data_IF_527279339308
#
_entry.id   IF_527279339308
#
_cell.length_a   1.000
_cell.length_b   1.000
_cell.length_c   1.000
_cell.angle_alpha   90.00
_cell.angle_beta   90.00
_cell.angle_gamma   90.00
#
_symmetry.space_group_name_H-M   'P 1'
#
loop_
_entity.id
_entity.type
_entity.pdbx_description
1 polymer ?
#
# COMPACT_ATOMS: atom_id res chain seq x y z
N UNK A 1 12.37 -5.87 -10.62
CA UNK A 1 11.98 -4.80 -10.18
C UNK A 1 11.65 -3.57 -11.08
N UNK A 2 10.91 -3.36 -11.41
CA UNK A 2 10.72 -2.42 -13.03
C UNK A 2 11.06 -0.87 -11.73
N UNK A 3 11.78 -0.17 -12.22
CA UNK A 3 12.57 0.66 -12.00
C UNK A 3 12.26 1.91 -12.44
N UNK A 4 11.53 2.59 -11.90
CA UNK A 4 11.18 4.24 -12.57
C UNK A 4 12.17 5.18 -12.93
N UNK A 5 11.94 5.25 -14.25
CA UNK A 5 12.84 6.17 -15.09
C UNK A 5 13.56 7.42 -14.27
N UNK A 6 14.46 7.98 -14.69
CA UNK A 6 15.22 9.49 -14.44
C UNK A 6 14.39 10.62 -14.73
N UNK A 7 13.62 10.88 -16.16
CA UNK A 7 12.58 11.65 -16.28
C UNK A 7 11.52 11.50 -15.59
N UNK A 8 10.71 10.46 -15.49
CA UNK A 8 9.21 10.49 -14.62
C UNK A 8 9.88 10.85 -13.06
N UNK A 9 11.17 10.72 -12.81
CA UNK A 9 11.10 11.06 -11.33
C UNK A 9 11.17 12.84 -11.30
N UNK A 10 12.12 13.29 -11.98
CA UNK A 10 12.25 14.54 -12.46
C UNK A 10 11.06 15.21 -12.42
N UNK A 11 10.20 14.82 -13.68
CA UNK A 11 8.70 15.41 -13.89
C UNK A 11 7.83 15.23 -12.61
N UNK A 12 7.59 14.44 -11.51
CA UNK A 12 7.56 13.94 -10.25
C UNK A 12 7.69 15.07 -9.29
N UNK A 13 9.09 15.45 -9.19
CA UNK A 13 9.64 16.75 -8.59
C UNK A 13 9.13 17.36 -8.68
N UNK A 14 9.26 18.20 -10.09
CA UNK A 14 9.00 19.75 -10.70
C UNK A 14 7.58 19.97 -10.73
N UNK A 15 6.76 18.95 -10.51
CA UNK A 15 5.37 19.22 -10.50
C UNK A 15 4.83 19.19 -8.42
N UNK A 16 5.43 18.25 -8.14
CA UNK A 16 5.17 19.07 -6.17
C UNK A 16 6.20 20.47 -6.45
N UNK A 17 7.13 20.97 -6.89
CA UNK A 17 7.81 22.15 -6.52
C UNK A 17 6.67 23.18 -6.87
N UNK A 18 5.93 23.22 -8.55
CA UNK A 18 4.98 23.83 -9.27
C UNK A 18 3.63 24.03 -7.96
N UNK A 19 3.83 23.03 -7.46
CA UNK A 19 1.97 22.93 -6.43
C UNK A 19 2.43 23.27 -4.86
N UNK A 20 4.04 23.22 -4.72
CA UNK A 20 4.14 24.10 -3.16
C UNK A 20 4.10 25.70 -3.41
N UNK A 21 4.79 26.13 -4.96
CA UNK A 21 5.07 27.43 -5.15
C UNK A 21 3.44 27.96 -5.20
N UNK A 22 2.94 26.87 -5.85
CA UNK A 22 1.21 27.87 -6.37
C UNK A 22 0.79 27.79 -4.91
N UNK A 23 0.65 26.51 -4.18
CA UNK A 23 0.14 26.84 -2.93
C UNK A 23 0.26 28.29 -2.24
N UNK A 24 1.83 28.34 -2.06
CA UNK A 24 2.13 29.80 -1.06
C UNK A 24 1.56 30.72 -1.66
N UNK A 25 1.31 31.11 -2.95
CA UNK A 25 1.12 31.72 -3.98
C UNK A 25 -0.58 32.25 -3.41
N UNK A 26 -0.95 31.06 -3.34
CA UNK A 26 -2.46 31.02 -3.15
C UNK A 26 -2.79 32.07 -2.04
N UNK A 27 -2.20 31.17 -0.88
CA UNK A 27 -2.00 31.35 0.61
C UNK A 27 -2.06 32.17 1.22
N UNK A 28 -1.01 33.30 0.23
CA UNK A 28 -0.90 34.45 0.27
C UNK A 28 -1.94 35.86 0.11
N UNK A 29 -2.47 35.22 -0.55
CA UNK A 29 -3.93 36.20 -0.15
C UNK A 29 -4.86 36.39 0.84
N UNK A 30 -4.73 34.82 1.66
CA UNK A 30 -5.81 35.10 3.06
C UNK A 30 -5.02 35.82 4.00
N UNK A 31 -3.47 36.07 4.05
CA UNK A 31 -2.85 37.08 4.81
C UNK A 31 -3.21 38.40 4.52
N UNK A 32 -2.98 39.05 3.63
CA UNK A 32 -3.23 39.87 2.95
C UNK A 32 -4.71 40.52 3.41
N UNK A 33 -5.92 39.40 3.12
CA UNK A 33 -7.03 39.62 3.60
C UNK A 33 -6.94 39.77 4.83
N UNK A 34 -6.25 39.47 5.89
CA UNK A 34 -6.63 39.51 7.32
C UNK A 34 -5.89 40.63 7.80
N UNK A 35 -4.68 40.70 7.16
CA UNK A 35 -4.16 41.95 7.49
C UNK A 35 -4.72 43.23 7.33
N UNK A 36 -5.83 43.20 5.86
CA UNK A 36 -6.67 44.35 5.56
C UNK A 36 -7.85 44.29 6.57
N UNK A 37 -8.48 43.02 6.91
CA UNK A 37 -9.46 43.26 8.02
C UNK A 37 -8.87 43.88 9.39
N UNK A 38 -7.49 43.91 9.64
CA UNK A 38 -7.08 44.02 10.90
C UNK A 38 -6.32 45.68 10.85
N UNK A 39 -6.43 46.10 10.05
CA UNK A 39 -6.06 47.56 9.64
C UNK A 39 -7.26 48.22 8.41
N UNK A 40 -8.46 48.56 8.63
CA UNK A 40 -9.37 48.70 7.19
C UNK A 40 -9.09 50.00 6.43
N UNK A 41 -8.52 51.07 7.47
CA UNK A 41 -8.74 52.45 6.66
C UNK A 41 -6.56 52.67 5.97
N UNK A 42 -6.20 51.70 6.97
CA UNK A 42 -4.74 52.01 6.52
C UNK A 42 -3.79 51.04 5.70
N UNK A 43 -4.57 49.21 5.37
CA UNK A 43 -4.09 48.20 4.66
C UNK A 43 -4.43 48.81 3.31
N UNK A 44 -3.24 48.00 2.64
CA UNK A 44 -3.06 48.08 1.38
C UNK A 44 -4.66 47.30 0.91
N UNK A 45 -5.22 47.42 -0.22
CA UNK A 45 -6.19 46.73 -0.71
C UNK A 45 -5.77 45.23 -1.31
N UNK A 46 -7.06 43.64 -0.80
CA UNK A 46 -6.04 42.64 -1.05
C UNK A 46 -6.42 42.68 -2.42
N UNK A 47 -5.02 41.99 -3.26
CA UNK A 47 -5.25 41.44 -4.89
C UNK A 47 -5.30 40.36 -4.97
N UNK A 48 -6.24 39.84 -5.93
CA UNK A 48 -6.36 38.16 -5.70
C UNK A 48 -5.66 37.87 -7.22
N UNK A 49 -4.89 38.16 -8.02
CA UNK A 49 -3.74 38.14 -8.73
C UNK A 49 -3.09 36.96 -8.32
N UNK A 50 -2.45 36.65 -7.48
CA UNK A 50 -1.88 35.67 -6.62
C UNK A 50 -2.54 34.60 -6.56
N UNK A 51 -4.03 34.35 -6.10
CA UNK A 51 -4.78 33.74 -5.75
C UNK A 51 -4.87 32.96 -7.50
N UNK A 52 -5.26 33.71 -8.55
CA UNK A 52 -5.66 33.24 -9.65
C UNK A 52 -4.42 32.05 -10.31
N UNK A 53 -3.33 33.14 -10.18
CA UNK A 53 -2.04 32.62 -10.32
C UNK A 53 -1.43 31.39 -9.74
N UNK A 54 -1.46 31.54 -8.03
CA UNK A 54 -1.71 30.25 -7.52
C UNK A 54 -2.15 28.83 -7.95
N UNK A 55 -3.73 29.00 -7.95
CA UNK A 55 -4.83 28.37 -8.49
C UNK A 55 -3.91 27.63 -9.96
N UNK A 56 -3.96 28.31 -10.59
CA UNK A 56 -3.47 27.83 -11.71
C UNK A 56 -1.64 27.04 -11.70
N UNK A 57 -0.75 27.65 -11.28
CA UNK A 57 0.13 26.99 -11.14
C UNK A 57 0.03 25.54 -10.38
N UNK A 58 -0.76 25.71 -9.33
CA UNK A 58 -1.25 24.10 -8.75
C UNK A 58 -1.36 23.50 -9.85
N UNK A 59 -2.46 23.60 -9.98
CA UNK A 59 -3.11 22.82 -11.20
C UNK A 59 -2.39 22.02 -12.32
N UNK A 60 -1.18 23.03 -13.11
CA UNK A 60 -0.10 22.37 -13.65
C UNK A 60 0.71 21.70 -13.17
N UNK A 61 0.94 22.04 -11.78
CA UNK A 61 1.66 20.92 -11.10
C UNK A 61 1.56 19.68 -10.73
N UNK A 62 0.15 19.99 -10.62
CA UNK A 62 -0.32 18.76 -10.52
C UNK A 62 -0.77 17.31 -11.37
N UNK A 63 -0.91 17.97 -12.32
CA UNK A 63 -0.68 17.40 -14.24
C UNK A 63 0.20 16.88 -14.41
N UNK A 64 1.92 18.03 -13.74
CA UNK A 64 2.66 17.37 -14.04
C UNK A 64 2.93 16.22 -13.39
N UNK A 65 2.87 16.04 -12.21
CA UNK A 65 3.33 15.39 -11.00
C UNK A 65 2.82 13.91 -11.00
N UNK A 66 1.27 13.90 -11.49
CA UNK A 66 0.42 12.60 -12.11
C UNK A 66 0.66 11.75 -13.42
N UNK A 67 1.46 12.72 -14.19
CA UNK A 67 1.95 11.98 -15.58
C UNK A 67 3.68 11.52 -15.17
N UNK A 68 4.65 12.22 -14.22
CA UNK A 68 5.86 11.76 -13.45
C UNK A 68 4.85 10.32 -12.83
N UNK A 69 3.96 10.25 -11.66
CA UNK A 69 3.87 9.52 -10.98
C UNK A 69 3.83 7.83 -12.00
N UNK A 70 2.48 8.06 -13.06
CA UNK A 70 1.84 7.36 -13.59
C UNK A 70 1.93 6.54 -14.42
N UNK A 71 3.18 7.78 -15.33
CA UNK A 71 2.97 7.68 -17.37
C UNK A 71 2.72 8.31 -17.58
N UNK A 72 2.80 8.38 -18.82
CA UNK A 72 1.68 9.44 -20.29
C UNK A 72 0.46 8.43 -20.16
N UNK A 73 0.72 7.00 -20.39
CA UNK A 73 -0.40 6.34 -20.86
C UNK A 73 -1.36 6.09 -19.13
N UNK A 74 -0.36 5.98 -18.37
CA UNK A 74 -1.23 5.21 -17.00
C UNK A 74 -1.39 6.90 -16.57
N UNK A 75 -1.31 7.74 -16.43
CA UNK A 75 -2.27 9.37 -16.25
C UNK A 75 -3.29 9.49 -17.27
N UNK A 76 -3.59 8.97 -18.26
CA UNK A 76 -4.66 8.99 -19.33
C UNK A 76 -4.71 10.18 -20.14
N UNK A 77 -3.16 10.64 -20.33
CA UNK A 77 -2.51 11.88 -21.55
C UNK A 77 -2.43 10.62 -23.02
N UNK A 78 -2.66 9.84 -23.04
CA UNK A 78 -2.47 8.75 -24.13
C UNK A 78 -2.84 7.96 -23.43
N UNK A 79 -4.17 7.13 -24.35
CA UNK A 79 -5.49 6.41 -24.64
C UNK A 79 -4.73 4.69 -25.04
N UNK A 80 -3.58 4.34 -24.63
CA UNK A 80 -2.82 3.22 -25.13
C UNK A 80 -2.84 1.94 -24.12
N UNK A 81 -4.20 1.19 -23.70
CA UNK A 81 -4.18 0.04 -22.76
C UNK A 81 -3.10 -0.60 -22.38
N UNK A 82 -2.34 -1.02 -23.13
CA UNK A 82 -1.20 -1.72 -22.97
C UNK A 82 -0.31 -1.14 -22.73
N UNK A 83 0.27 -0.16 -23.24
CA UNK A 83 1.57 1.12 -22.56
C UNK A 83 0.82 1.34 -21.17
N UNK A 84 -0.13 1.55 -21.00
CA UNK A 84 -0.47 2.08 -19.16
C UNK A 84 -0.30 0.64 -18.33
N UNK A 85 -0.29 -0.52 -19.07
CA UNK A 85 -0.11 -1.67 -18.04
C UNK A 85 1.18 -1.72 -17.89
N UNK A 86 2.31 -1.31 -18.59
CA UNK A 86 3.31 -0.95 -18.38
C UNK A 86 3.88 -0.11 -17.82
N UNK A 87 3.29 1.13 -17.61
CA UNK A 87 3.50 2.43 -16.93
C UNK A 87 3.40 2.23 -15.36
N UNK A 88 2.30 1.53 -15.19
CA UNK A 88 1.67 0.65 -13.85
C UNK A 88 2.22 0.06 -13.28
N UNK A 89 3.15 -1.09 -13.86
CA UNK A 89 3.63 -1.95 -13.58
C UNK A 89 4.30 -2.08 -12.23
N UNK A 90 5.44 -1.24 -11.78
CA UNK A 90 6.28 -0.55 -11.06
C UNK A 90 5.28 -0.18 -9.51
N UNK A 91 4.17 0.14 -9.62
CA UNK A 91 3.39 0.58 -8.24
C UNK A 91 2.59 -0.96 -8.16
N UNK A 92 1.84 -1.69 -9.51
CA UNK A 92 1.30 -2.73 -9.36
C UNK A 92 1.93 -4.02 -8.82
N UNK A 93 2.86 -4.03 -8.97
CA UNK A 93 4.72 -4.96 -8.49
C UNK A 93 4.50 -4.43 -7.05
N UNK A 94 4.90 -3.10 -6.98
CA UNK A 94 5.17 -2.34 -5.26
C UNK A 94 3.75 -3.02 -4.36
N UNK A 95 2.69 -2.56 -4.63
CA UNK A 95 1.23 -3.05 -4.01
C UNK A 95 1.20 -4.29 -3.74
N UNK A 96 1.35 -5.42 -4.95
CA UNK A 96 1.53 -6.49 -5.03
C UNK A 96 2.57 -7.22 -3.71
N UNK A 97 3.60 -6.92 -3.54
CA UNK A 97 4.17 -7.58 -2.83
C UNK A 97 4.00 -7.00 -1.22
N UNK A 98 3.19 -5.76 -1.02
CA UNK A 98 2.76 -5.46 -0.01
C UNK A 98 1.47 -6.06 0.53
N UNK A 99 0.87 -6.35 0.18
CA UNK A 99 -0.21 -7.62 0.30
C UNK A 99 0.30 -9.11 0.59
N UNK A 100 1.36 -9.55 -0.46
CA UNK A 100 1.90 -11.02 0.03
C UNK A 100 2.61 -10.59 1.05
N UNK A 101 3.03 -9.56 2.22
CA UNK A 101 3.88 -9.23 2.69
C UNK A 101 2.84 -9.83 4.09
N UNK A 102 1.74 -8.77 3.99
CA UNK A 102 0.76 -9.03 4.81
C UNK A 102 -0.17 -10.74 5.32
N UNK A 103 -0.17 -11.37 3.90
CA UNK A 103 -0.99 -12.63 4.17
C UNK A 103 0.51 -13.42 4.33
N UNK A 104 1.67 -13.54 4.25
CA UNK A 104 2.94 -14.52 4.55
C UNK A 104 2.43 -14.06 6.48
N UNK A 105 2.75 -12.79 7.08
CA UNK A 105 2.37 -12.92 8.23
C UNK A 105 1.52 -13.60 9.14
N UNK A 106 0.10 -13.36 8.55
CA UNK A 106 -1.07 -14.04 8.90
C UNK A 106 -0.89 -15.47 8.93
N UNK A 107 0.09 -16.30 7.84
CA UNK A 107 -0.08 -17.32 7.47
C UNK A 107 1.06 -17.94 8.27
N UNK A 108 1.87 -17.05 8.84
CA UNK A 108 3.31 -17.41 10.08
C UNK A 108 2.06 -17.38 11.27
N UNK A 109 1.50 -16.59 11.80
CA UNK A 109 0.60 -16.32 13.12
C UNK A 109 0.06 -17.33 13.14
N UNK A 110 -0.89 -18.14 11.47
CA UNK A 110 -1.98 -19.37 11.98
C UNK A 110 -1.20 -20.67 12.10
N UNK A 111 0.46 -20.60 11.39
CA UNK A 111 1.10 -21.81 11.50
C UNK A 111 1.98 -21.32 13.36
N UNK A 112 1.63 -20.73 14.09
CA UNK A 112 2.41 -20.49 15.43
C UNK A 112 1.20 -20.14 16.33
N UNK A 113 -0.67 -19.93 16.36
CA UNK A 113 -1.57 -19.96 16.94
C UNK A 113 -2.28 -20.97 16.46
N UNK A 114 -2.37 -22.20 16.07
CA UNK A 114 -2.74 -23.74 16.30
C UNK A 114 -1.25 -24.30 16.90
N UNK A 115 -2.03 -24.41 18.07
CA UNK A 115 -0.78 -25.93 18.73
C UNK A 115 -1.06 -26.65 17.79
N UNK A 116 -0.09 -27.54 17.36
CA UNK A 116 0.36 -28.93 17.03
C UNK A 116 -1.41 -29.80 17.25
N UNK A 117 -2.30 -30.00 16.40
CA UNK A 117 -2.92 -30.89 16.92
C UNK A 117 -2.28 -32.07 16.56
N UNK A 118 -1.62 -32.63 17.98
CA UNK A 118 -1.19 -33.63 18.11
C UNK A 118 -2.51 -34.55 18.45
N UNK A 119 -2.76 -35.52 17.42
CA UNK A 119 -3.62 -35.99 17.36
C UNK A 119 -3.75 -36.92 18.28
N UNK A 120 -5.02 -36.78 19.39
CA UNK A 120 -5.36 -37.75 19.98
C UNK A 120 -4.82 -39.58 19.70
N UNK A 121 -3.80 -39.92 19.83
CA UNK A 121 -3.75 -41.41 19.43
C UNK A 121 -4.45 -42.40 20.85
N UNK A 122 -5.62 -42.59 20.59
CA UNK A 122 -5.85 -43.47 21.24
C UNK A 122 -5.03 -45.07 21.12
N UNK A 123 -4.48 -45.51 22.35
CA UNK A 123 -3.53 -46.61 21.72
C UNK A 123 -4.83 -47.63 23.16
N UNK A 124 -4.78 -49.09 22.52
CA UNK A 124 -5.26 -49.65 23.44
C UNK A 124 -4.08 -50.59 23.99
N UNK A 125 -4.77 -51.12 25.47
CA UNK A 125 -3.82 -52.15 25.88
C UNK A 125 -4.19 -53.23 25.79
N UNK A 126 -3.10 -54.35 25.58
CA UNK A 126 -3.58 -55.74 25.69
C UNK A 126 -3.64 -55.85 26.99
N UNK A 127 -4.59 -57.19 27.54
CA UNK A 127 -4.77 -57.91 28.81
C UNK A 127 -3.67 -58.90 29.07
N UNK A 128 -2.94 -59.27 27.90
CA UNK A 128 -1.98 -60.54 28.18
C UNK A 128 -0.60 -60.42 28.39
N UNK A 129 -0.54 -59.02 27.57
CA UNK A 129 1.27 -58.74 27.52
C UNK A 129 1.19 -56.96 28.07
N UNK A 130 0.08 -56.56 28.80
CA UNK A 130 0.57 -54.81 28.56
C UNK A 130 0.61 -54.13 27.71
N UNK A 131 1.41 -54.67 26.35
CA UNK A 131 1.41 -53.85 25.14
C UNK A 131 0.77 -52.85 24.37
N UNK A 132 0.88 -51.52 24.50
CA UNK A 132 0.04 -50.66 23.95
C UNK A 132 -0.06 -50.98 22.14
N UNK A 133 -1.20 -51.00 21.51
CA UNK A 133 -1.35 -51.03 20.17
C UNK A 133 -2.40 -50.35 19.70
N UNK A 134 -2.26 -49.98 18.56
CA UNK A 134 -3.10 -49.41 17.84
C UNK A 134 -4.72 -49.20 17.91
N UNK A 135 -5.60 -48.24 17.59
CA UNK A 135 -7.21 -48.50 17.97
C UNK A 135 -7.64 -49.19 16.78
N UNK A 136 -7.27 -49.34 15.69
CA UNK A 136 -7.76 -50.81 15.09
C UNK A 136 -7.13 -52.24 14.77
N UNK A 137 -6.15 -52.02 15.71
CA UNK A 137 -5.64 -53.65 16.23
C UNK A 137 -6.44 -54.78 16.66
N UNK A 138 -6.41 -55.61 15.63
CA UNK A 138 -7.22 -56.75 15.98
C UNK A 138 -6.25 -57.89 17.04
N UNK A 139 -5.20 -57.71 16.73
CA UNK A 139 -4.32 -58.67 17.13
C UNK A 139 -3.24 -58.13 17.41
N UNK A 140 -2.60 -58.16 18.50
CA UNK A 140 -1.34 -57.64 19.83
C UNK A 140 -0.07 -58.03 19.18
N UNK A 141 0.76 -56.78 18.60
CA UNK A 141 2.02 -56.86 18.37
C UNK A 141 2.57 -57.25 19.07
N UNK A 142 2.51 -57.31 20.22
CA UNK A 142 3.53 -58.18 21.15
C UNK A 142 3.70 -59.69 21.29
N UNK A 143 2.47 -60.06 21.65
CA UNK A 143 2.31 -61.32 21.97
C UNK A 143 1.20 -62.43 21.29
N UNK A 144 0.54 -61.58 20.06
CA UNK A 144 -0.24 -62.23 19.13
C UNK A 144 -1.56 -62.44 19.57
N UNK A 145 -2.04 -62.54 20.74
CA UNK A 145 -3.22 -62.63 21.29
C UNK A 145 -4.19 -61.18 20.78
N UNK A 146 -5.64 -61.73 20.58
CA UNK A 146 -6.62 -60.90 20.53
C UNK A 146 -6.79 -59.92 21.12
N UNK A 147 -7.20 -58.67 20.85
CA UNK A 147 -6.80 -56.94 21.93
C UNK A 147 -8.46 -56.96 21.87
#
# INVERSE_FOLDING_TARGET
MAKISGERKAAYYIGIGMAIVGFILFISVFFSVASFMNEPFMGREPSFVNAILGMVLMIAGFVVMNIGAKGAAGSGLLLDPEKAREDLKPFSEAKGGMINDVISNIDVVDKISKPQEDKEVIKVRCRGCDTLNDEDARFCKGCGEEI
#
